data_IF_392977056776
#
_entry.id   IF_392977056776
#
_cell.length_a   1.000
_cell.length_b   1.000
_cell.length_c   1.000
_cell.angle_alpha   90.00
_cell.angle_beta   90.00
_cell.angle_gamma   90.00
#
_symmetry.space_group_name_H-M   'P 1'
#
loop_
_entity.id
_entity.type
_entity.pdbx_description
1 polymer ?
#
# COMPACT_ATOMS: atom_id res chain seq x y z
N UNK A 1 19.94 24.65 4.22
CA UNK A 1 20.55 23.74 4.95
C UNK A 1 18.89 23.02 6.01
N UNK A 2 19.30 21.53 4.90
CA UNK A 2 18.19 20.63 5.15
C UNK A 2 18.17 19.65 4.67
N UNK A 3 18.47 18.37 5.67
CA UNK A 3 18.98 17.04 5.96
C UNK A 3 18.17 16.32 4.97
N UNK A 4 18.82 16.11 3.64
CA UNK A 4 18.31 14.78 2.91
C UNK A 4 19.17 13.72 2.55
N UNK A 5 19.68 12.57 3.39
CA UNK A 5 20.33 11.60 3.09
C UNK A 5 19.74 10.38 3.83
N UNK A 6 19.48 10.43 2.61
CA UNK A 6 18.53 8.18 2.95
C UNK A 6 17.39 8.02 1.45
N UNK A 7 18.33 6.98 0.91
CA UNK A 7 17.71 6.54 -0.11
C UNK A 7 18.99 6.71 -1.52
N UNK A 8 20.10 5.62 -1.54
CA UNK A 8 20.42 4.97 -2.56
C UNK A 8 21.71 3.81 -2.04
N UNK A 9 20.95 2.96 -1.75
CA UNK A 9 21.55 1.60 -1.32
C UNK A 9 20.39 0.11 -1.84
N UNK A 10 19.60 0.37 -2.87
CA UNK A 10 19.30 -1.12 -3.48
C UNK A 10 19.73 -1.07 -4.43
N UNK A 11 20.42 -0.66 -5.84
CA UNK A 11 20.64 -1.12 -7.09
C UNK A 11 22.02 -1.71 -7.15
N UNK A 12 22.58 -2.22 -6.37
CA UNK A 12 23.62 -3.01 -6.71
C UNK A 12 24.03 -4.63 -6.39
N UNK A 13 23.17 -5.32 -6.53
CA UNK A 13 22.79 -6.72 -5.99
C UNK A 13 21.73 -7.29 -7.00
N UNK A 14 21.54 -6.42 -7.62
CA UNK A 14 20.31 -7.85 -8.53
C UNK A 14 21.24 -7.99 -10.58
N UNK A 15 22.81 -7.16 -10.79
CA UNK A 15 23.23 -7.50 -11.98
C UNK A 15 24.13 -8.53 -11.77
N UNK A 16 23.34 -10.02 -11.69
CA UNK A 16 23.89 -11.04 -12.06
C UNK A 16 22.80 -12.46 -11.99
N UNK A 17 21.50 -12.37 -12.25
CA UNK A 17 20.34 -13.69 -12.27
C UNK A 17 20.60 -13.58 -13.82
N UNK A 18 21.16 -14.48 -14.32
CA UNK A 18 20.84 -14.54 -15.73
C UNK A 18 19.70 -15.42 -15.87
N UNK A 19 18.65 -15.08 -16.13
CA UNK A 19 17.38 -15.65 -16.52
C UNK A 19 17.62 -16.74 -17.44
N UNK A 20 18.93 -17.13 -18.20
CA UNK A 20 19.52 -18.36 -18.95
C UNK A 20 19.53 -19.48 -18.24
N UNK A 21 19.85 -19.24 -16.95
CA UNK A 21 20.32 -20.16 -16.42
C UNK A 21 19.46 -20.91 -15.45
N UNK A 22 18.35 -20.49 -15.18
CA UNK A 22 17.09 -20.82 -14.80
C UNK A 22 16.25 -21.94 -15.83
N UNK A 23 16.44 -21.97 -16.54
CA UNK A 23 15.95 -22.54 -17.87
C UNK A 23 17.05 -23.54 -17.90
N UNK A 24 18.03 -23.39 -17.60
CA UNK A 24 18.96 -25.11 -17.86
C UNK A 24 18.64 -26.30 -17.07
N UNK A 25 18.40 -25.85 -15.90
CA UNK A 25 17.89 -26.18 -14.66
C UNK A 25 16.74 -27.04 -14.55
N UNK A 26 15.70 -27.09 -15.77
CA UNK A 26 14.27 -27.50 -15.99
C UNK A 26 14.03 -28.30 -16.88
N UNK A 27 15.59 -28.65 -17.81
CA UNK A 27 16.07 -29.29 -18.80
C UNK A 27 16.13 -30.27 -18.74
N UNK A 28 16.08 -31.45 -17.70
CA UNK A 28 16.54 -32.65 -17.83
C UNK A 28 15.79 -33.41 -19.29
N UNK A 29 16.88 -33.93 -20.01
CA UNK A 29 16.59 -34.99 -21.56
C UNK A 29 15.90 -36.58 -20.71
N UNK A 30 14.87 -36.69 -21.36
CA UNK A 30 14.69 -38.01 -21.13
C UNK A 30 14.91 -39.44 -22.29
N UNK A 31 15.80 -39.62 -21.76
CA UNK A 31 16.90 -40.39 -22.53
C UNK A 31 16.15 -42.37 -22.09
N UNK A 32 15.42 -42.53 -22.95
CA UNK A 32 15.63 -44.22 -23.21
C UNK A 32 16.39 -44.82 -23.09
N UNK A 33 17.07 -45.53 -21.86
CA UNK A 33 18.05 -46.35 -21.92
C UNK A 33 17.49 -47.52 -22.55
N UNK A 34 18.31 -48.40 -23.70
CA UNK A 34 17.91 -49.27 -24.15
C UNK A 34 18.69 -50.08 -23.26
N UNK A 35 17.41 -50.99 -22.62
CA UNK A 35 18.38 -52.40 -21.64
C UNK A 35 18.74 -53.24 -22.16
N UNK A 36 19.84 -53.86 -22.05
CA UNK A 36 21.06 -54.79 -22.19
C UNK A 36 20.31 -56.02 -21.42
N UNK A 37 19.45 -57.30 -22.41
CA UNK A 37 18.62 -58.54 -21.49
C UNK A 37 20.06 -58.99 -21.17
N UNK A 38 20.47 -58.79 -19.43
CA UNK A 38 20.66 -59.55 -18.72
C UNK A 38 19.91 -60.18 -17.33
N UNK A 39 19.14 -61.51 -17.54
CA UNK A 39 18.49 -62.27 -17.15
C UNK A 39 19.29 -62.11 -15.47
N UNK A 40 18.83 -61.53 -14.75
CA UNK A 40 19.09 -61.53 -13.37
C UNK A 40 18.34 -62.81 -12.82
N UNK A 41 18.18 -63.27 -11.95
CA UNK A 41 17.65 -64.36 -11.22
C UNK A 41 17.14 -63.14 -9.82
N UNK A 42 16.14 -62.40 -9.59
CA UNK A 42 14.88 -61.93 -8.49
C UNK A 42 14.63 -62.49 -7.57
N UNK A 43 15.33 -62.34 -6.57
CA UNK A 43 14.58 -62.79 -5.22
C UNK A 43 13.56 -62.23 -4.65
N UNK A 44 12.87 -62.65 -3.65
CA UNK A 44 11.75 -62.13 -3.02
C UNK A 44 12.89 -61.22 -2.20
N UNK A 45 14.32 -61.48 -1.25
CA UNK A 45 15.01 -60.41 -0.75
C UNK A 45 15.45 -59.43 -1.07
N UNK A 46 15.60 -59.37 -2.93
CA UNK A 46 15.96 -58.14 -3.37
C UNK A 46 14.55 -57.17 -3.67
N UNK A 47 13.36 -57.70 -3.11
CA UNK A 47 12.02 -56.68 -2.61
C UNK A 47 12.76 -56.09 -1.23
N UNK A 48 13.30 -55.22 -0.75
CA UNK A 48 13.23 -54.35 0.22
C UNK A 48 12.07 -53.04 -0.03
N UNK A 49 11.15 -52.76 1.38
CA UNK A 49 10.24 -51.83 0.71
C UNK A 49 11.04 -50.62 0.54
N UNK A 50 11.30 -50.08 0.01
CA UNK A 50 11.60 -48.63 -0.68
C UNK A 50 9.91 -47.75 -0.24
N UNK A 51 10.35 -47.02 0.70
CA UNK A 51 8.99 -46.27 0.97
C UNK A 51 9.09 -44.89 -0.24
N UNK A 52 8.47 -45.55 -1.55
CA UNK A 52 7.62 -44.90 -2.43
C UNK A 52 6.66 -43.58 -1.82
N UNK A 53 7.45 -42.67 -1.14
CA UNK A 53 6.95 -41.18 -1.33
C UNK A 53 7.95 -40.56 -0.17
N UNK A 54 9.06 -39.58 -0.55
CA UNK A 54 9.15 -38.86 0.11
C UNK A 54 8.00 -37.63 0.15
N UNK A 55 7.46 -37.77 0.70
CA UNK A 55 6.31 -37.20 1.15
C UNK A 55 6.68 -35.58 0.98
N UNK A 56 5.92 -34.85 0.75
CA UNK A 56 6.00 -32.93 0.69
C UNK A 56 6.93 -32.60 1.44
N UNK A 57 6.96 -33.38 2.89
CA UNK A 57 8.10 -33.03 3.90
C UNK A 57 9.65 -33.34 3.89
N UNK A 58 9.85 -34.60 2.94
CA UNK A 58 11.37 -35.12 2.68
C UNK A 58 11.57 -34.03 1.39
N UNK A 59 10.52 -33.23 0.46
CA UNK A 59 11.13 -32.72 -0.50
C UNK A 59 11.84 -31.13 0.15
N UNK A 60 10.64 -30.97 0.70
CA UNK A 60 11.42 -29.35 1.49
C UNK A 60 12.58 -29.62 2.53
N UNK A 61 12.94 -30.52 3.09
CA UNK A 61 14.46 -30.95 3.37
C UNK A 61 15.64 -31.44 2.41
N UNK A 62 14.91 -31.62 0.93
CA UNK A 62 16.11 -32.14 0.56
C UNK A 62 16.57 -30.94 -0.89
N UNK A 63 15.06 -30.60 -1.38
CA UNK A 63 15.32 -29.41 -2.46
C UNK A 63 15.15 -28.00 -2.34
N UNK A 64 16.16 -27.28 -2.15
CA UNK A 64 16.16 -26.03 -1.48
C UNK A 64 15.24 -24.84 -2.38
N UNK A 65 15.27 -25.47 -3.66
CA UNK A 65 14.08 -24.45 -4.38
C UNK A 65 12.33 -24.49 -3.84
N UNK A 66 12.65 -25.88 -3.67
CA UNK A 66 10.79 -26.08 -3.10
C UNK A 66 10.47 -25.61 -1.70
N UNK A 67 12.02 -25.61 -1.14
CA UNK A 67 11.87 -25.25 0.54
C UNK A 67 11.57 -23.44 -0.11
N UNK A 68 12.38 -22.74 -0.65
CA UNK A 68 12.02 -21.52 -0.57
C UNK A 68 10.80 -21.11 -1.14
N UNK A 69 9.99 -21.80 -1.79
CA UNK A 69 8.49 -21.48 -2.54
C UNK A 69 7.91 -21.39 -1.53
N UNK A 70 7.91 -22.46 -0.67
CA UNK A 70 7.04 -23.20 0.42
C UNK A 70 6.62 -22.09 1.44
N UNK A 71 8.16 -21.88 1.69
CA UNK A 71 8.44 -20.69 2.99
C UNK A 71 7.99 -19.08 2.29
N UNK A 72 8.16 -19.09 0.87
CA UNK A 72 7.90 -17.80 0.69
C UNK A 72 5.82 -17.96 0.43
N UNK A 73 5.24 -18.53 0.66
CA UNK A 73 3.79 -18.95 0.39
C UNK A 73 3.08 -19.65 1.86
N UNK A 74 4.04 -19.64 2.50
CA UNK A 74 3.30 -19.85 4.16
C UNK A 74 4.90 -19.93 4.93
N UNK A 75 5.07 -18.20 5.39
CA UNK A 75 6.57 -18.49 6.00
C UNK A 75 6.82 -19.00 7.59
N UNK A 76 7.70 -19.69 7.59
CA UNK A 76 8.15 -21.03 8.41
C UNK A 76 7.91 -22.50 8.41
N UNK A 77 7.02 -22.57 7.10
CA UNK A 77 6.91 -23.41 6.44
C UNK A 77 7.67 -25.03 6.38
N UNK A 78 8.65 -24.61 5.82
CA UNK A 78 10.00 -25.37 5.12
C UNK A 78 10.81 -25.63 6.85
N UNK A 79 11.09 -24.24 7.77
CA UNK A 79 12.04 -24.43 8.62
C UNK A 79 11.22 -25.29 9.63
N UNK A 80 9.83 -25.63 9.73
CA UNK A 80 9.23 -26.68 10.90
C UNK A 80 9.35 -28.30 9.96
N UNK A 81 9.39 -27.98 8.52
CA UNK A 81 9.95 -29.53 8.14
C UNK A 81 11.14 -30.04 8.17
N UNK A 82 12.34 -28.87 8.75
CA UNK A 82 13.11 -29.36 9.14
C UNK A 82 13.64 -29.24 10.27
N UNK A 83 12.94 -28.78 11.27
CA UNK A 83 12.76 -29.16 12.78
C UNK A 83 13.43 -27.94 13.25
N UNK A 84 13.62 -27.15 12.60
CA UNK A 84 13.80 -26.12 13.25
C UNK A 84 12.37 -24.89 13.72
N UNK A 85 11.71 -25.70 14.43
CA UNK A 85 10.70 -25.47 15.41
C UNK A 85 10.87 -23.90 16.12
N UNK A 86 11.92 -23.42 16.60
CA UNK A 86 12.20 -22.30 16.89
C UNK A 86 11.80 -21.00 16.22
N UNK A 87 12.42 -21.27 14.35
CA UNK A 87 12.56 -20.44 13.48
C UNK A 87 10.88 -19.78 12.66
N UNK A 88 10.35 -21.09 12.95
CA UNK A 88 9.23 -21.43 12.12
C UNK A 88 7.78 -20.68 13.22
N UNK A 89 8.49 -21.09 14.32
CA UNK A 89 7.62 -20.20 15.37
C UNK A 89 7.61 -18.81 15.66
N UNK A 90 8.74 -18.22 14.94
CA UNK A 90 8.84 -16.59 14.79
C UNK A 90 8.45 -16.43 13.64
N UNK A 91 8.73 -17.14 12.79
CA UNK A 91 7.79 -16.34 11.52
C UNK A 91 5.85 -16.68 11.42
N UNK A 92 5.77 -17.51 12.13
CA UNK A 92 4.29 -18.20 12.34
C UNK A 92 3.42 -16.55 13.42
N UNK A 93 4.43 -16.33 13.94
CA UNK A 93 3.75 -15.12 15.09
C UNK A 93 3.56 -13.92 14.48
N UNK A 94 4.80 -13.86 13.65
CA UNK A 94 4.64 -12.46 13.17
C UNK A 94 4.00 -12.13 12.25
N UNK A 95 3.62 -13.63 11.39
CA UNK A 95 2.85 -13.63 10.39
C UNK A 95 1.33 -13.42 11.10
N UNK A 96 0.61 -13.91 12.10
CA UNK A 96 -0.55 -13.87 13.14
C UNK A 96 -0.52 -12.40 13.62
N UNK A 97 -0.15 -12.13 13.98
CA UNK A 97 0.13 -10.66 13.98
C UNK A 97 -0.13 -9.79 13.59
N UNK A 98 0.54 -9.58 12.28
CA UNK A 98 0.78 -8.74 11.28
C UNK A 98 -0.73 -8.82 10.43
N UNK A 99 -1.30 -10.17 9.82
CA UNK A 99 -2.59 -10.10 9.82
C UNK A 99 -3.92 -9.68 10.86
N UNK A 100 -3.82 -10.20 12.08
CA UNK A 100 -4.43 -9.27 13.22
C UNK A 100 -4.33 -7.77 12.89
N UNK A 101 -3.49 -7.13 12.81
CA UNK A 101 -3.06 -5.59 13.10
C UNK A 101 -3.47 -5.11 12.00
N UNK A 102 -3.39 -5.39 10.71
CA UNK A 102 -3.76 -4.79 9.43
C UNK A 102 -5.22 -4.95 9.55
N UNK A 103 -6.25 -6.33 9.94
CA UNK A 103 -7.15 -6.06 10.08
C UNK A 103 -8.21 -5.60 10.41
N UNK A 104 -7.81 -5.15 12.04
CA UNK A 104 -8.16 -4.11 13.18
C UNK A 104 -7.95 -2.60 12.34
N UNK A 105 -6.59 -2.40 11.99
CA UNK A 105 -6.63 -0.89 11.48
C UNK A 105 -7.43 -0.66 10.62
N UNK A 106 -7.16 -1.49 9.14
CA UNK A 106 -8.35 -1.54 8.16
C UNK A 106 -9.66 -1.30 8.68
N UNK A 107 -9.57 -1.98 9.64
CA UNK A 107 -11.83 -2.13 10.01
C UNK A 107 -11.68 -0.52 10.63
N UNK A 108 -10.90 -0.17 11.24
CA UNK A 108 -11.12 1.01 12.03
C UNK A 108 -11.02 1.87 11.10
N UNK A 109 -9.90 2.20 10.52
CA UNK A 109 -9.79 3.15 9.56
C UNK A 109 -11.35 3.46 8.39
N UNK A 110 -12.03 2.36 8.09
CA UNK A 110 -12.76 2.39 7.18
C UNK A 110 -14.26 3.28 8.05
N UNK A 111 -14.27 2.65 9.23
CA UNK A 111 -15.52 3.14 10.38
C UNK A 111 -15.26 4.81 10.38
N UNK A 112 -14.15 5.33 10.50
CA UNK A 112 -13.96 6.49 10.91
C UNK A 112 -13.61 7.28 9.28
N UNK A 113 -13.43 7.18 7.96
CA UNK A 113 -13.61 7.35 7.13
C UNK A 113 -15.10 6.99 6.69
N UNK A 114 -16.28 5.85 6.85
CA UNK A 114 -17.95 6.70 7.00
C UNK A 114 -17.80 7.44 7.52
N UNK A 115 -17.32 7.71 9.09
CA UNK A 115 -18.07 9.07 10.04
C UNK A 115 -18.02 9.90 9.59
N UNK A 116 -15.96 10.04 9.00
CA UNK A 116 -16.27 11.36 8.16
C UNK A 116 -16.86 12.09 6.94
N UNK A 117 -17.29 10.98 6.25
CA UNK A 117 -18.04 11.22 4.71
C UNK A 117 -19.05 11.39 5.53
N UNK A 118 -19.87 11.16 6.27
CA UNK A 118 -21.30 11.72 7.11
C UNK A 118 -21.87 12.93 7.82
N UNK A 119 -20.24 13.05 8.73
CA UNK A 119 -19.77 14.27 8.72
C UNK A 119 -19.93 15.63 7.19
N UNK A 120 -19.08 15.52 6.52
CA UNK A 120 -19.27 16.44 5.54
C UNK A 120 -20.27 16.39 4.62
N UNK A 121 -21.11 15.49 4.73
CA UNK A 121 -22.82 15.22 4.11
C UNK A 121 -23.64 16.10 4.61
N UNK A 122 -23.11 16.69 6.13
CA UNK A 122 -23.99 18.23 6.68
C UNK A 122 -23.06 19.34 6.76
N UNK A 123 -21.75 18.89 7.01
CA UNK A 123 -21.21 20.67 7.16
C UNK A 123 -19.82 20.57 5.96
N UNK A 124 -19.96 20.16 4.65
CA UNK A 124 -19.38 20.89 3.77
C UNK A 124 -20.44 20.67 2.02
N UNK A 125 -20.98 22.31 2.51
CA UNK A 125 -21.47 22.22 0.48
C UNK A 125 -20.92 22.59 -0.45
N UNK A 126 -20.93 22.12 -2.09
CA UNK A 126 -20.74 22.99 -3.16
C UNK A 126 -21.42 24.45 -3.17
N UNK A 127 -22.50 24.38 -2.81
CA UNK A 127 -23.10 26.08 -2.90
C UNK A 127 -22.72 26.58 -2.45
N UNK A 128 -21.93 26.48 -0.31
CA UNK A 128 -21.90 27.56 0.07
C UNK A 128 -20.02 27.80 -0.87
N UNK A 129 -19.30 26.82 -0.86
CA UNK A 129 -18.62 27.23 -1.64
C UNK A 129 -18.20 27.88 -3.08
N UNK A 130 -18.97 27.67 -3.90
CA UNK A 130 -19.44 28.31 -4.95
C UNK A 130 -20.15 29.89 -4.71
N UNK A 131 -20.57 30.08 -3.83
CA UNK A 131 -20.82 31.32 -3.60
C UNK A 131 -19.75 32.06 -2.74
N UNK A 132 -19.03 31.30 -2.48
CA UNK A 132 -17.68 32.16 -1.68
C UNK A 132 -16.89 32.45 -2.99
N UNK A 133 -16.45 31.18 -3.61
CA UNK A 133 -15.61 31.54 -4.92
C UNK A 133 -15.97 32.72 -5.80
N UNK A 134 -17.30 33.12 -5.49
CA UNK A 134 -17.82 34.58 -6.35
C UNK A 134 -17.55 35.62 -5.53
N UNK A 135 -17.63 35.47 -4.65
CA UNK A 135 -17.33 36.82 -3.63
C UNK A 135 -16.01 36.79 -3.13
N UNK A 136 -14.68 35.57 -3.24
CA UNK A 136 -13.26 35.86 -3.98
C UNK A 136 -13.34 36.36 -4.85
N UNK A 137 -13.75 36.31 -5.79
CA UNK A 137 -13.51 37.14 -7.44
C UNK A 137 -13.87 38.59 -7.13
N UNK A 138 -14.71 38.71 -6.91
CA UNK A 138 -15.42 40.12 -6.33
C UNK A 138 -14.80 40.74 -5.90
N UNK A 139 -14.39 40.73 -4.25
CA UNK A 139 -13.30 41.43 -3.01
C UNK A 139 -12.25 41.53 -3.78
N UNK A 140 -11.15 40.39 -4.37
CA UNK A 140 -10.02 40.73 -5.09
C UNK A 140 -9.85 41.75 -6.56
N UNK A 141 -11.46 41.84 -6.82
CA UNK A 141 -11.24 42.39 -8.47
C UNK A 141 -10.42 41.65 -9.22
N UNK A 142 -10.77 40.19 -9.29
CA UNK A 142 -10.56 38.88 -10.32
C UNK A 142 -11.78 39.14 -11.19
N UNK A 143 -11.41 38.69 -12.66
CA UNK A 143 -12.73 38.08 -13.49
C UNK A 143 -12.46 36.70 -14.28
N UNK A 144 -13.30 36.28 -14.48
CA UNK A 144 -13.44 35.21 -15.61
C UNK A 144 -14.68 35.37 -16.50
N UNK A 145 -14.65 34.76 -17.68
CA UNK A 145 -15.28 34.60 -18.91
C UNK A 145 -16.72 34.14 -18.17
N UNK A 146 -16.57 32.72 -17.17
CA UNK A 146 -17.42 32.10 -17.02
C UNK A 146 -18.40 32.20 -15.83
N UNK A 147 -17.62 33.23 -14.70
CA UNK A 147 -18.24 33.58 -13.62
C UNK A 147 -19.41 34.29 -13.42
N UNK A 148 -19.91 34.75 -14.27
CA UNK A 148 -21.68 35.23 -14.26
C UNK A 148 -22.61 33.92 -14.29
N UNK A 149 -22.22 32.84 -15.28
CA UNK A 149 -22.67 31.86 -15.14
C UNK A 149 -22.68 31.02 -13.80
N UNK A 150 -22.25 30.86 -13.25
CA UNK A 150 -21.55 30.26 -12.18
C UNK A 150 -22.73 31.33 -10.80
N UNK A 151 -22.62 32.42 -11.06
CA UNK A 151 -23.28 33.16 -10.28
C UNK A 151 -24.53 33.28 -10.45
N UNK A 152 -25.46 32.96 -11.64
CA UNK A 152 -26.99 32.61 -12.06
C UNK A 152 -27.08 31.29 -11.41
N UNK A 153 -26.05 30.53 -11.59
CA UNK A 153 -26.09 29.35 -10.83
C UNK A 153 -26.84 28.90 -9.46
N UNK A 154 -26.04 29.87 -8.75
CA UNK A 154 -26.22 29.66 -7.28
C UNK A 154 -27.05 30.71 -6.76
N UNK A 155 -27.42 31.76 -7.25
CA UNK A 155 -27.94 33.10 -6.95
C UNK A 155 -29.67 32.37 -6.50
N UNK A 156 -29.54 32.97 -5.38
CA UNK A 156 -30.95 32.92 -3.99
C UNK A 156 -30.64 31.73 -4.11
N UNK A 157 -30.15 30.79 -3.97
CA UNK A 157 -30.00 29.11 -3.01
C UNK A 157 -29.37 29.18 -2.25
N UNK A 158 -29.76 28.90 -0.85
CA UNK A 158 -29.20 28.56 -0.07
C UNK A 158 -28.62 27.13 0.38
N UNK A 159 -27.10 26.96 1.10
CA UNK A 159 -27.00 25.31 1.29
C UNK A 159 -27.99 24.95 1.83
N UNK A 160 -27.96 23.55 1.50
CA UNK A 160 -28.68 22.55 2.60
C UNK A 160 -27.85 21.50 3.04
N UNK A 161 -27.37 22.34 4.62
CA UNK A 161 -26.81 21.70 5.68
C UNK A 161 -27.28 20.72 6.62
N UNK A 162 -28.74 20.62 5.96
CA UNK A 162 -29.76 18.97 6.55
C UNK A 162 -29.10 18.18 5.71
N UNK A 163 -28.50 17.99 4.35
CA UNK A 163 -27.98 17.41 3.53
C UNK A 163 -27.62 18.03 2.41
N UNK A 164 -26.39 18.23 2.70
CA UNK A 164 -25.76 18.55 1.84
C UNK A 164 -25.26 18.15 0.42
N UNK A 165 -25.61 16.38 0.41
CA UNK A 165 -25.46 16.33 -0.89
C UNK A 165 -26.50 16.48 -1.77
N UNK A 166 -27.89 17.24 -1.37
CA UNK A 166 -28.71 17.91 -2.21
C UNK A 166 -28.12 18.89 -3.16
N UNK A 167 -26.68 19.26 -2.64
CA UNK A 167 -26.78 20.46 -3.19
C UNK A 167 -25.78 20.44 -4.64
N UNK A 168 -25.10 19.24 -4.69
CA UNK A 168 -24.44 18.56 -5.87
C UNK A 168 -25.05 18.52 -7.36
N UNK A 169 -26.47 18.17 -7.20
CA UNK A 169 -27.50 18.46 -8.51
C UNK A 169 -27.73 19.88 -8.64
N UNK A 170 -27.66 21.04 -7.94
CA UNK A 170 -27.55 22.27 -8.17
C UNK A 170 -26.04 23.40 -8.82
N UNK A 171 -24.73 22.52 -8.58
CA UNK A 171 -23.59 23.55 -8.95
C UNK A 171 -23.13 22.57 -10.17
N UNK A 172 -22.81 22.51 -11.37
CA UNK A 172 -22.16 22.32 -12.40
C UNK A 172 -20.25 22.14 -12.01
N UNK A 173 -20.36 21.53 -11.51
CA UNK A 173 -18.86 20.61 -11.05
C UNK A 173 -17.99 21.39 -12.47
N UNK A 174 -17.83 20.62 -13.62
CA UNK A 174 -16.98 21.11 -14.69
C UNK A 174 -17.21 22.93 -14.75
N UNK A 175 -18.39 23.14 -14.81
CA UNK A 175 -17.75 25.03 -14.91
C UNK A 175 -17.34 25.60 -13.88
N UNK A 176 -17.38 25.23 -12.47
CA UNK A 176 -16.82 25.63 -11.10
C UNK A 176 -15.43 25.36 -11.16
N UNK A 177 -14.56 24.04 -11.86
CA UNK A 177 -13.61 23.50 -11.84
C UNK A 177 -12.63 23.98 -12.90
N UNK A 178 -13.71 24.90 -14.06
CA UNK A 178 -12.62 25.51 -14.81
C UNK A 178 -12.63 26.71 -14.75
N UNK A 179 -13.70 27.59 -13.44
CA UNK A 179 -13.13 28.80 -12.64
C UNK A 179 -11.97 28.26 -11.82
N UNK A 180 -12.02 27.75 -11.07
CA UNK A 180 -10.85 27.21 -10.05
C UNK A 180 -9.62 27.06 -10.46
N UNK A 181 -9.07 26.42 -11.82
CA UNK A 181 -8.25 26.46 -12.57
C UNK A 181 -6.89 27.64 -13.12
N UNK A 182 -8.01 28.86 -13.25
CA UNK A 182 -7.74 29.93 -13.69
C UNK A 182 -8.03 31.31 -12.07
N UNK A 183 -8.42 30.78 -11.09
CA UNK A 183 -8.36 31.39 -9.77
C UNK A 183 -6.72 31.59 -9.44
N UNK A 184 -6.86 32.97 -9.39
CA UNK A 184 -5.53 33.33 -9.04
C UNK A 184 -5.46 33.72 -7.59
N UNK A 185 -4.32 33.09 -6.90
CA UNK A 185 -4.32 33.47 -5.67
C UNK A 185 -3.85 34.42 -5.09
N UNK A 186 -4.52 35.15 -4.19
CA UNK A 186 -4.54 36.28 -3.41
C UNK A 186 -4.66 36.30 -1.82
N UNK A 187 -3.24 36.27 -1.61
CA UNK A 187 -3.04 36.60 0.16
C UNK A 187 -1.89 37.59 0.45
N UNK A 188 -1.67 37.82 1.67
CA UNK A 188 -0.45 38.59 2.45
C UNK A 188 0.58 38.32 2.02
N UNK A 189 0.91 37.04 2.62
CA UNK A 189 2.51 36.61 2.09
C UNK A 189 2.45 35.54 1.07
N UNK A 190 1.50 35.08 0.47
CA UNK A 190 1.92 34.14 -0.85
C UNK A 190 2.29 34.28 -2.23
N UNK A 191 3.73 33.64 -2.94
CA UNK A 191 4.04 34.15 -3.94
C UNK A 191 2.81 34.10 -5.32
N UNK A 192 3.06 34.68 -6.23
CA UNK A 192 2.27 34.57 -7.34
C UNK A 192 2.04 32.93 -7.80
N UNK A 193 0.80 32.77 -8.17
CA UNK A 193 0.35 32.00 -8.96
C UNK A 193 -1.29 31.77 -8.98
N UNK A 194 -1.88 30.43 -8.87
CA UNK A 194 -3.06 30.07 -9.08
C UNK A 194 -3.29 28.98 -8.49
N UNK A 195 -4.89 28.98 -7.67
CA UNK A 195 -5.81 27.88 -6.91
C UNK A 195 -4.25 26.44 -7.56
N UNK A 196 -4.08 25.69 -6.60
CA UNK A 196 -3.20 24.52 -6.43
C UNK A 196 -4.03 23.20 -6.74
N UNK A 197 -5.43 23.34 -6.67
CA UNK A 197 -6.56 22.49 -6.63
C UNK A 197 -7.84 22.56 -7.50
N UNK A 198 -8.33 21.50 -7.87
CA UNK A 198 -9.61 22.06 -8.00
C UNK A 198 -10.74 20.73 -7.15
N UNK A 199 -11.75 21.19 -6.98
CA UNK A 199 -12.92 20.39 -6.47
C UNK A 199 -12.91 19.33 -7.94
N UNK A 200 -12.41 18.23 -6.19
CA UNK A 200 -13.36 16.67 -7.15
C UNK A 200 -14.20 16.05 -7.22
N UNK A 201 -14.61 15.59 -8.08
CA UNK A 201 -16.15 15.11 -8.01
C UNK A 201 -16.73 14.43 -7.03
N UNK A 202 -17.84 14.76 -6.70
CA UNK A 202 -18.24 14.09 -5.48
C UNK A 202 -17.94 12.67 -5.34
N UNK A 203 -18.12 11.84 -3.50
CA UNK A 203 -18.25 10.63 -3.54
C UNK A 203 -16.90 10.20 -3.76
N UNK A 204 -15.79 10.94 -4.37
CA UNK A 204 -14.37 10.68 -4.90
C UNK A 204 -13.53 10.43 -3.45
N UNK A 205 -12.52 9.18 -3.44
CA UNK A 205 -11.71 9.22 -2.32
C UNK A 205 -10.92 10.73 -2.21
N UNK A 206 -10.33 11.14 -3.19
CA UNK A 206 -9.85 12.54 -3.38
C UNK A 206 -11.13 13.44 -3.00
N UNK A 207 -12.00 14.10 -3.22
CA UNK A 207 -13.29 14.59 -2.81
C UNK A 207 -12.97 14.71 -1.40
N UNK A 208 -13.06 13.56 -0.53
CA UNK A 208 -13.08 13.85 0.96
C UNK A 208 -11.59 13.81 1.34
N UNK A 209 -10.38 13.75 0.65
CA UNK A 209 -8.73 14.06 1.07
C UNK A 209 -8.94 15.84 0.86
N UNK A 210 -9.20 16.12 0.12
CA UNK A 210 -9.05 17.61 -0.49
C UNK A 210 -9.43 18.72 0.36
N UNK A 211 -11.31 18.42 0.59
CA UNK A 211 -11.67 19.73 1.37
C UNK A 211 -11.75 20.08 2.91
N UNK A 212 -10.80 18.74 3.52
CA UNK A 212 -10.29 19.31 4.70
C UNK A 212 -8.21 19.20 4.62
N UNK A 213 -8.07 19.70 3.68
CA UNK A 213 -6.98 20.09 3.56
C UNK A 213 -6.02 20.73 3.39
N UNK A 214 -6.95 21.33 2.43
CA UNK A 214 -6.77 22.61 1.64
C UNK A 214 -7.58 24.12 2.14
N UNK A 215 -6.91 24.70 2.61
CA UNK A 215 -7.54 26.30 2.91
C UNK A 215 -8.09 27.00 1.69
N UNK A 216 -8.39 26.30 0.94
CA UNK A 216 -9.02 26.65 -0.48
C UNK A 216 -10.21 26.09 0.25
N UNK A 217 -10.55 25.48 0.47
CA UNK A 217 -12.16 24.54 0.37
C UNK A 217 -13.16 24.80 1.21
N UNK A 218 -12.40 25.87 2.46
CA UNK A 218 -12.64 26.02 3.30
C UNK A 218 -14.00 26.83 3.44
N UNK A 219 -14.23 27.88 2.13
CA UNK A 219 -15.62 28.30 2.49
C UNK A 219 -16.89 27.19 1.78
N UNK A 220 -16.60 26.13 1.82
CA UNK A 220 -17.49 25.44 2.14
C UNK A 220 -17.87 24.88 2.96
N UNK A 221 -17.54 24.96 3.98
CA UNK A 221 -17.99 24.56 5.87
C UNK A 221 -18.97 25.50 6.06
N UNK A 222 -20.00 24.72 6.92
CA UNK A 222 -20.95 25.42 7.74
C UNK A 222 -20.82 26.63 8.01
N UNK A 223 -19.83 26.32 9.27
CA UNK A 223 -19.15 27.59 10.17
C UNK A 223 -18.98 29.00 9.57
N UNK A 224 -17.96 28.45 8.55
CA UNK A 224 -17.08 29.57 7.74
C UNK A 224 -18.56 30.25 6.90
N UNK A 225 -19.36 29.44 6.47
CA UNK A 225 -20.36 29.88 5.18
C UNK A 225 -21.30 31.41 6.29
N UNK A 226 -21.49 30.53 7.19
CA UNK A 226 -22.74 30.87 7.79
C UNK A 226 -22.24 32.32 8.78
N UNK A 227 -20.87 32.35 9.27
CA UNK A 227 -19.96 33.69 9.67
C UNK A 227 -19.71 34.85 8.45
N UNK A 228 -19.20 34.00 6.88
CA UNK A 228 -18.32 35.04 6.64
C UNK A 228 -19.62 35.21 5.03
N UNK A 229 -19.84 34.30 4.81
CA UNK A 229 -20.66 34.49 3.14
C UNK A 229 -21.85 34.41 3.35
N UNK A 230 -22.90 34.13 3.92
CA UNK A 230 -24.31 34.07 4.49
C UNK A 230 -24.89 35.57 5.07
N UNK A 231 -23.79 36.09 5.70
CA UNK A 231 -24.09 37.40 6.25
C UNK A 231 -23.50 39.17 5.65
N UNK A 232 -22.73 38.40 4.63
CA UNK A 232 -22.12 39.23 3.90
C UNK A 232 -21.11 40.02 4.95
N UNK A 233 -19.76 39.37 5.77
CA UNK A 233 -18.87 39.68 6.98
C UNK A 233 -18.06 41.05 6.54
N UNK A 234 -18.41 41.92 6.97
CA UNK A 234 -17.38 43.32 6.12
C UNK A 234 -16.09 43.09 6.84
N UNK A 235 -16.16 42.44 7.47
CA UNK A 235 -14.55 42.03 8.30
C UNK A 235 -13.58 41.26 7.58
N UNK A 236 -14.61 40.45 6.57
CA UNK A 236 -13.83 39.02 6.14
C UNK A 236 -13.10 39.61 4.64
N UNK A 237 -11.77 39.76 4.21
CA UNK A 237 -10.93 40.12 3.42
C UNK A 237 -11.16 39.17 1.78
N UNK A 238 -11.66 37.84 1.97
CA UNK A 238 -11.76 37.12 0.99
C UNK A 238 -10.39 36.94 0.58
N UNK A 239 -8.94 36.96 1.61
CA UNK A 239 -7.79 36.69 1.19
C UNK A 239 -7.40 34.89 1.66
N UNK A 240 -6.57 34.01 0.28
CA UNK A 240 -6.67 33.14 1.28
C UNK A 240 -5.37 32.91 1.78
N UNK A 241 -5.90 31.70 3.52
CA UNK A 241 -5.27 31.48 4.59
C UNK A 241 -4.13 30.68 4.11
N UNK A 242 -3.06 30.65 3.73
CA UNK A 242 -1.61 30.10 3.78
C UNK A 242 -1.27 29.29 4.89
N UNK A 243 -1.93 29.86 6.55
CA UNK A 243 -0.96 29.77 7.59
C UNK A 243 -2.23 28.94 8.71
N UNK A 244 -3.48 29.12 8.30
CA UNK A 244 -4.77 28.35 9.25
C UNK A 244 -4.93 29.31 10.22
N UNK A 245 -4.20 30.29 10.32
CA UNK A 245 -4.30 31.29 11.29
C UNK A 245 -5.96 31.32 11.49
N UNK A 246 -6.97 31.66 10.52
CA UNK A 246 -8.07 32.09 10.64
C UNK A 246 -9.58 30.77 10.02
N UNK A 247 -9.11 29.36 10.14
CA UNK A 247 -9.08 28.47 9.84
C UNK A 247 -10.41 27.85 10.87
N UNK A 248 -11.40 28.26 10.18
CA UNK A 248 -12.92 27.40 10.87
C UNK A 248 -12.91 26.44 12.29
N UNK A 249 -13.42 26.37 12.67
CA UNK A 249 -13.52 25.54 13.67
C UNK A 249 -14.15 23.95 13.15
N UNK A 250 -14.93 23.88 12.43
CA UNK A 250 -15.17 22.46 11.63
C UNK A 250 -14.53 22.21 10.16
N UNK A 251 -13.42 23.12 9.57
CA UNK A 251 -12.79 22.71 8.59
C UNK A 251 -11.27 22.05 9.50
N UNK A 252 -10.96 22.26 10.73
CA UNK A 252 -10.15 21.52 11.68
C UNK A 252 -10.59 20.70 11.95
N UNK A 253 -11.86 20.68 12.50
CA UNK A 253 -12.03 18.97 13.21
C UNK A 253 -12.81 18.31 12.19
N UNK A 254 -12.66 18.43 10.77
CA UNK A 254 -12.40 18.13 9.63
C UNK A 254 -11.09 17.17 8.75
N UNK A 255 -10.04 18.12 9.30
CA UNK A 255 -8.79 17.79 9.14
C UNK A 255 -8.36 16.83 9.95
N UNK A 256 -8.37 16.94 11.03
CA UNK A 256 -8.40 15.96 12.43
C UNK A 256 -8.83 14.46 12.17
N UNK A 257 -10.05 14.49 11.79
CA UNK A 257 -11.04 13.17 11.28
C UNK A 257 -10.24 12.78 9.87
N UNK A 258 -10.08 13.56 8.95
CA UNK A 258 -9.16 12.83 7.71
C UNK A 258 -8.20 12.38 8.41
N UNK A 259 -7.16 13.48 8.90
CA UNK A 259 -6.01 12.49 9.13
C UNK A 259 -5.70 11.46 9.90
N UNK A 260 -6.89 11.08 11.03
CA UNK A 260 -7.48 10.21 12.10
C UNK A 260 -7.10 8.82 11.12
N UNK A 261 -8.22 8.74 9.95
CA UNK A 261 -8.36 7.67 9.12
C UNK A 261 -7.15 7.11 8.08
N UNK A 262 -6.58 8.25 7.63
CA UNK A 262 -5.38 7.87 7.28
C UNK A 262 -4.44 7.57 8.06
N UNK A 263 -4.12 7.72 8.63
CA UNK A 263 -3.14 7.66 9.80
C UNK A 263 -3.08 5.75 10.03
N UNK A 264 -4.57 5.25 10.17
CA UNK A 264 -4.91 4.20 10.61
C UNK A 264 -4.43 3.17 8.85
N UNK A 265 -4.74 3.83 8.03
CA UNK A 265 -4.56 2.81 6.29
C UNK A 265 -3.12 3.40 6.49
N UNK A 266 -2.10 4.32 6.63
CA UNK A 266 -1.23 4.35 7.07
C UNK A 266 -0.10 3.09 7.34
N UNK A 267 -0.66 3.12 9.37
CA UNK A 267 -0.59 1.82 10.19
C UNK A 267 -0.98 0.81 8.93
N UNK A 268 -1.81 0.61 8.73
CA UNK A 268 -2.08 -0.86 8.16
C UNK A 268 -1.30 -0.72 6.84
N UNK A 269 -0.73 -0.04 5.80
CA UNK A 269 0.10 -0.30 4.99
C UNK A 269 1.46 -0.17 5.52
N UNK A 270 1.93 -0.12 6.72
CA UNK A 270 3.35 -0.27 6.79
C UNK A 270 3.52 -1.67 7.35
N UNK A 271 2.28 -2.25 8.56
CA UNK A 271 2.10 -3.69 8.49
C UNK A 271 2.08 -4.60 7.11
N UNK A 272 1.38 -4.27 6.37
CA UNK A 272 1.38 -5.04 4.78
C UNK A 272 2.84 -5.10 4.66
N UNK A 273 3.60 -3.87 4.96
CA UNK A 273 5.18 -3.98 4.67
C UNK A 273 6.26 -5.47 5.33
N UNK A 274 5.56 -5.05 6.78
CA UNK A 274 6.14 -6.24 7.37
C UNK A 274 5.71 -7.63 7.16
N UNK A 275 4.43 -7.74 6.77
CA UNK A 275 4.01 -9.07 6.14
C UNK A 275 4.70 -9.78 4.86
N UNK A 276 5.27 -8.86 4.09
CA UNK A 276 6.29 -9.10 2.66
C UNK A 276 7.48 -8.83 2.96
N UNK A 277 8.02 -8.79 4.21
CA UNK A 277 9.71 -8.68 4.47
C UNK A 277 9.00 -10.03 5.16
N UNK A 278 8.38 -10.57 6.17
CA UNK A 278 8.57 -12.10 7.14
C UNK A 278 8.72 -12.62 5.93
N UNK A 279 7.72 -12.85 4.80
CA UNK A 279 7.59 -14.00 3.79
C UNK A 279 9.02 -13.78 2.90
N UNK A 280 9.58 -12.67 2.57
CA UNK A 280 10.89 -12.87 2.03
C UNK A 280 12.01 -13.46 2.46
N UNK A 281 12.08 -13.11 4.06
CA UNK A 281 13.23 -13.57 4.72
C UNK A 281 13.09 -14.93 5.51
N UNK A 282 11.90 -15.42 5.25
CA UNK A 282 11.53 -16.64 5.94
C UNK A 282 11.69 -18.14 4.33
N UNK A 283 11.72 -17.33 3.23
CA UNK A 283 12.09 -18.11 2.31
C UNK A 283 13.55 -18.22 1.91
N UNK A 284 13.86 -17.01 2.15
CA UNK A 284 15.77 -17.12 1.85
C UNK A 284 16.28 -17.89 3.24
N UNK A 285 15.83 -17.70 4.06
CA UNK A 285 16.29 -18.97 5.53
C UNK A 285 15.69 -20.39 5.27
N UNK A 286 15.13 -20.48 4.36
CA UNK A 286 14.58 -21.57 4.22
C UNK A 286 15.38 -22.25 3.39
N UNK A 287 16.02 -21.18 2.43
CA UNK A 287 17.02 -21.59 1.23
C UNK A 287 18.07 -22.07 1.68
N UNK A 288 18.56 -21.15 2.58
CA UNK A 288 20.07 -21.26 2.83
C UNK A 288 19.69 -22.82 3.65
N UNK A 289 19.00 -22.66 4.70
CA UNK A 289 19.21 -23.61 5.49
C UNK A 289 18.89 -24.91 4.83
N UNK A 290 18.59 -25.39 3.98
CA UNK A 290 18.70 -26.44 3.16
C UNK A 290 20.06 -26.60 2.11
N UNK A 291 20.04 -25.90 1.67
CA UNK A 291 21.80 -25.61 0.97
C UNK A 291 22.95 -25.64 1.98
N UNK A 292 22.90 -25.80 3.03
CA UNK A 292 23.52 -25.83 4.36
C UNK A 292 23.58 -27.10 4.76
N UNK A 293 22.24 -27.55 4.90
CA UNK A 293 22.57 -28.86 5.18
C UNK A 293 22.84 -30.11 4.25
N UNK A 294 22.62 -29.86 3.39
CA UNK A 294 22.72 -30.32 1.63
C UNK A 294 24.75 -30.34 1.61
N UNK A 295 24.96 -29.74 1.82
CA UNK A 295 26.60 -29.64 1.96
C UNK A 295 27.05 -30.04 3.24
N UNK A 296 26.73 -29.89 4.24
CA UNK A 296 27.23 -30.84 5.36
C UNK A 296 26.99 -31.99 4.94
N UNK A 297 25.58 -32.78 4.59
CA UNK A 297 25.51 -34.20 3.95
C UNK A 297 26.75 -34.53 3.31
N UNK A 298 26.87 -33.56 2.00
CA UNK A 298 28.09 -34.05 0.63
C UNK A 298 29.07 -34.13 1.64
N UNK A 299 29.97 -33.24 2.47
CA UNK A 299 31.48 -32.90 3.39
C UNK A 299 31.17 -34.11 4.10
N UNK A 300 30.26 -34.73 4.37
CA UNK A 300 30.30 -36.02 5.45
C UNK A 300 30.18 -37.34 4.97
N UNK A 301 29.83 -36.95 3.71
CA UNK A 301 29.76 -38.34 2.60
C UNK A 301 31.43 -38.50 2.37
N UNK A 302 31.58 -37.90 1.53
CA UNK A 302 33.44 -37.47 0.89
C UNK A 302 34.26 -37.77 1.87
N UNK A 303 33.87 -37.47 3.49
CA UNK A 303 35.03 -38.01 4.22
C UNK A 303 35.34 -38.89 4.73
N UNK A 304 33.63 -39.71 4.49
CA UNK A 304 33.69 -41.20 5.08
C UNK A 304 34.19 -42.10 3.80
N UNK A 305 34.37 -41.64 2.35
CA UNK A 305 34.47 -42.42 1.45
C UNK A 305 35.92 -42.17 0.88
N UNK A 306 36.63 -41.14 2.06
CA UNK A 306 38.05 -41.27 1.88
C UNK A 306 39.04 -42.02 3.07
N UNK A 307 38.51 -42.51 3.92
CA UNK A 307 38.39 -43.56 4.90
C UNK A 307 38.13 -45.08 4.15
N UNK A 308 37.31 -45.17 3.39
CA UNK A 308 37.49 -46.61 3.03
C UNK A 308 38.65 -46.66 1.53
N UNK A 309 40.10 -46.78 1.70
CA UNK A 309 40.97 -47.31 1.01
C UNK A 309 40.98 -48.69 0.79
N UNK A 310 40.28 -49.47 0.05
CA UNK A 310 39.94 -50.84 -0.02
C UNK A 310 41.67 -51.63 -0.60
N UNK A 311 42.54 -51.94 0.02
CA UNK A 311 43.30 -52.33 -0.71
C UNK A 311 44.06 -53.70 -1.43
N UNK A 312 43.51 -53.77 -2.49
CA UNK A 312 43.08 -55.07 -3.19
C UNK A 312 44.43 -55.75 -3.99
N UNK A 313 45.12 -56.83 -2.77
CA UNK A 313 46.64 -57.19 -2.87
C UNK A 313 46.61 -57.99 -3.68
N UNK A 314 46.37 -58.13 -5.22
CA UNK A 314 46.45 -59.47 -6.23
C UNK A 314 47.73 -60.41 -5.27
N UNK A 315 47.70 -61.43 -5.21
CA UNK A 315 48.56 -62.28 -5.17
C UNK A 315 49.23 -63.27 -6.55
#
# INVERSE_FOLDING_TARGET
>A
MKNLILIFFTSAMFSGVNFAQLKSDLAGNIVVVEESSASKNISIDDFSFQPASEGFRGTLQTQSGIAFLSSAILPGSAQAANGKWARAGIYLATEAFSIFYYINRNNVAKDQERAYEAFTHKEWSVVAYAQWLIGYYDNNGLSHDKLDQLRTMVGGLNPDFSDTRNDWSKVNIRLLQQIERETKLVCGNCGNGDFSHVLPSYGSQQYYELISKYYQFEGGWSDFYAENVAVNNPNYDYLYDNEGDLASPLFLLGTERADRFNNNYRRAGNILNLLVINHVVSAFDALFSVKLKNARVQASADMMRADSFSLTLHF
#
